data_IF_524740019389
#
_entry.id   IF_524740019389
#
_cell.length_a   1.000
_cell.length_b   1.000
_cell.length_c   1.000
_cell.angle_alpha   90.00
_cell.angle_beta   90.00
_cell.angle_gamma   90.00
#
_symmetry.space_group_name_H-M   'P 1'
#
loop_
_entity.id
_entity.type
_entity.pdbx_description
1 polymer ?
#
# COMPACT_ATOMS: atom_id res chain seq x y z
N UNK A 1 -13.42 7.50 0.77
CA UNK A 1 -12.92 6.32 -0.19
C UNK A 1 -13.00 6.15 -1.75
N UNK A 2 -14.48 6.47 -2.16
CA UNK A 2 -14.63 6.09 -3.92
C UNK A 2 -13.91 7.28 -4.63
N UNK A 3 -14.08 8.49 -4.09
CA UNK A 3 -13.32 9.76 -4.95
C UNK A 3 -11.49 9.85 -4.57
N UNK A 4 -11.24 9.04 -4.02
CA UNK A 4 -9.46 8.68 -3.33
C UNK A 4 -9.14 8.03 -5.19
N UNK A 5 -9.57 6.98 -5.57
CA UNK A 5 -9.51 6.48 -6.77
C UNK A 5 -9.75 6.99 -7.82
N UNK A 6 -11.56 7.83 -8.17
CA UNK A 6 -11.85 7.93 -9.15
C UNK A 6 -11.37 9.13 -10.26
N UNK A 7 -10.19 9.95 -9.82
CA UNK A 7 -9.45 10.77 -10.44
C UNK A 7 -8.03 10.28 -10.21
N UNK A 8 -7.83 8.97 -10.59
CA UNK A 8 -6.77 8.47 -10.81
C UNK A 8 -6.51 8.21 -12.72
N UNK A 9 -5.35 7.96 -13.16
CA UNK A 9 -5.04 7.87 -14.20
C UNK A 9 -5.70 6.35 -15.38
N UNK A 10 -5.99 6.33 -16.10
CA UNK A 10 -6.75 5.33 -16.59
C UNK A 10 -5.63 4.02 -16.22
N UNK A 11 -4.28 3.88 -16.69
CA UNK A 11 -3.71 3.01 -16.21
C UNK A 11 -3.36 2.34 -14.94
N UNK A 12 -3.24 3.54 -14.35
CA UNK A 12 -3.14 3.38 -13.09
C UNK A 12 -4.36 2.36 -12.27
N UNK A 13 -6.33 2.51 -12.85
CA UNK A 13 -7.26 1.76 -12.29
C UNK A 13 -7.13 0.58 -13.32
N UNK A 14 -6.10 0.40 -14.40
CA UNK A 14 -6.02 -1.46 -14.80
C UNK A 14 -4.85 -1.62 -13.60
N UNK A 15 -4.11 -1.59 -13.17
CA UNK A 15 -2.94 -1.80 -12.11
C UNK A 15 -4.09 -2.13 -11.11
N UNK A 16 -4.82 -1.58 -10.53
CA UNK A 16 -6.00 -2.07 -9.51
C UNK A 16 -6.36 -3.14 -9.61
N UNK A 17 -7.11 -3.15 -11.18
CA UNK A 17 -7.61 -4.33 -11.30
C UNK A 17 -6.94 -5.24 -11.71
N UNK A 18 -5.61 -5.25 -11.72
CA UNK A 18 -4.49 -6.50 -12.11
C UNK A 18 -4.50 -6.89 -10.52
N UNK A 19 -4.31 -6.29 -9.66
CA UNK A 19 -3.84 -6.46 -8.24
C UNK A 19 -4.95 -7.04 -7.42
N UNK A 20 -6.21 -6.51 -7.99
CA UNK A 20 -7.47 -6.77 -7.28
C UNK A 20 -7.65 -8.43 -8.32
N UNK A 21 -7.49 -8.80 -9.16
CA UNK A 21 -7.77 -10.00 -9.61
C UNK A 21 -6.51 -10.46 -9.14
N UNK A 22 -5.26 -10.65 -8.98
CA UNK A 22 -4.42 -11.47 -8.31
C UNK A 22 -4.48 -11.83 -6.86
N UNK A 23 -5.24 -11.16 -6.12
CA UNK A 23 -5.97 -11.03 -4.81
C UNK A 23 -6.99 -12.07 -4.84
N UNK A 24 -7.99 -12.24 -5.57
CA UNK A 24 -9.05 -13.14 -5.44
C UNK A 24 -8.22 -14.67 -6.10
N UNK A 25 -7.71 -14.40 -7.85
CA UNK A 25 -7.57 -15.52 -7.93
C UNK A 25 -6.19 -16.69 -7.15
N UNK A 26 -5.68 -15.84 -6.71
CA UNK A 26 -4.05 -16.45 -5.65
C UNK A 26 -4.34 -16.51 -4.07
N UNK A 27 -4.49 -15.42 -3.71
CA UNK A 27 -4.91 -15.57 -1.95
C UNK A 27 -6.04 -16.38 -1.57
N UNK A 28 -7.57 -15.25 -2.06
CA UNK A 28 -8.54 -16.27 -1.76
C UNK A 28 -8.46 -17.27 -2.42
N UNK A 29 -8.39 -17.94 -3.24
CA UNK A 29 -8.79 -19.37 -4.13
C UNK A 29 -7.70 -20.52 -2.54
N UNK A 30 -6.48 -19.91 -2.82
CA UNK A 30 -5.10 -20.62 -1.91
C UNK A 30 -5.36 -20.37 -0.28
N UNK A 31 -6.18 -19.69 -0.10
CA UNK A 31 -6.06 -19.37 1.79
C UNK A 31 -8.07 -18.97 1.87
N UNK A 32 -8.72 -19.81 1.47
CA UNK A 32 -10.12 -19.15 1.36
C UNK A 32 -10.56 -19.10 3.01
N UNK A 33 -10.28 -19.73 4.44
CA UNK A 33 -10.67 -19.26 5.44
C UNK A 33 -9.63 -18.42 6.06
N UNK A 34 -8.60 -17.93 5.25
CA UNK A 34 -7.11 -17.36 6.29
C UNK A 34 -7.73 -15.34 6.58
N UNK A 35 -7.69 -15.14 8.15
CA UNK A 35 -7.85 -13.40 7.67
C UNK A 35 -7.00 -12.61 6.82
N UNK A 36 -7.05 -12.68 6.00
CA UNK A 36 -6.43 -12.05 4.57
C UNK A 36 -6.67 -10.29 5.18
N UNK A 37 -5.65 -9.44 4.57
CA UNK A 37 -5.93 -8.24 4.46
C UNK A 37 -6.94 -7.42 3.60
N UNK A 38 -8.17 -6.64 4.10
CA UNK A 38 -9.13 -6.70 3.01
C UNK A 38 -8.41 -6.21 1.88
N UNK A 39 -9.21 -6.15 0.62
CA UNK A 39 -8.54 -5.86 -0.46
C UNK A 39 -8.54 -4.50 -0.96
N UNK A 40 -8.89 -3.64 -0.32
CA UNK A 40 -9.23 -1.84 -0.05
C UNK A 40 -7.59 -1.46 0.06
N UNK A 41 -6.85 -2.57 1.48
CA UNK A 41 -5.18 -2.65 1.50
C UNK A 41 -4.03 -2.51 0.50
N UNK A 42 -4.75 -3.61 -0.15
CA UNK A 42 -3.67 -3.37 -1.30
C UNK A 42 -4.11 -2.61 -2.81
N UNK A 43 -5.26 -1.98 -2.97
CA UNK A 43 -6.16 -1.00 -3.53
C UNK A 43 -5.06 0.50 -3.48
N UNK A 44 -4.77 0.83 -2.28
CA UNK A 44 -3.97 1.45 -1.58
C UNK A 44 -2.67 1.85 -1.67
N UNK A 45 -2.61 0.08 -1.53
CA UNK A 45 -0.27 0.36 -1.36
C UNK A 45 0.00 0.52 -3.05
N UNK A 46 -0.98 -0.11 -3.97
CA UNK A 46 -0.98 0.10 -5.57
C UNK A 46 -1.14 1.19 -5.94
N UNK A 47 -1.66 2.33 -5.13
CA UNK A 47 -1.98 3.81 -5.53
C UNK A 47 -0.36 4.53 -4.67
N UNK A 48 0.11 3.77 -3.59
CA UNK A 48 1.35 4.40 -2.98
C UNK A 48 2.07 3.69 -3.60
N UNK A 49 2.50 2.91 -4.27
CA UNK A 49 3.28 2.70 -5.33
C UNK A 49 3.51 3.10 -6.20
N UNK A 50 2.33 3.64 -7.40
CA UNK A 50 2.78 4.69 -8.16
C UNK A 50 2.98 6.03 -7.79
N UNK A 51 2.45 6.44 -6.80
CA UNK A 51 2.51 7.88 -6.25
C UNK A 51 4.32 7.71 -6.50
N UNK A 52 4.90 6.87 -5.42
CA UNK A 52 6.44 6.93 -5.28
C UNK A 52 6.83 6.66 -5.86
N UNK A 53 6.57 6.17 -6.88
CA UNK A 53 7.30 5.51 -8.52
C UNK A 53 7.67 5.97 -9.31
N UNK A 54 6.73 6.32 -9.53
CA UNK A 54 6.63 7.00 -10.75
C UNK A 54 5.19 8.39 -10.89
N UNK A 55 4.47 8.45 -10.90
CA UNK A 55 3.65 9.60 -10.53
C UNK A 55 3.20 9.76 -11.89
N UNK A 56 3.19 9.15 -12.98
CA UNK A 56 3.04 9.28 -14.26
C UNK A 56 2.09 8.50 -14.85
N UNK A 57 1.28 9.02 -15.69
CA UNK A 57 -0.02 8.46 -16.45
C UNK A 57 0.17 7.23 -17.32
N UNK A 58 1.61 7.16 -17.86
CA UNK A 58 2.38 5.74 -18.98
C UNK A 58 3.16 5.48 -17.98
N UNK A 59 3.16 4.46 -17.95
CA UNK A 59 4.45 2.98 -16.90
C UNK A 59 4.32 1.81 -17.40
N UNK A 60 4.90 1.31 -17.01
CA UNK A 60 4.81 -0.16 -17.53
C UNK A 60 4.18 -0.93 -16.36
N UNK A 61 2.90 -1.92 -16.70
CA UNK A 61 2.03 -2.55 -16.26
C UNK A 61 2.88 -3.91 -15.28
N UNK A 62 4.00 -4.10 -15.83
CA UNK A 62 4.49 -5.03 -15.15
C UNK A 62 5.92 -4.69 -14.14
N UNK A 63 6.09 -3.43 -14.37
CA UNK A 63 7.27 -2.38 -13.36
C UNK A 63 6.40 -2.63 -12.16
N UNK A 64 5.17 -1.83 -12.45
CA UNK A 64 3.78 -1.19 -11.18
C UNK A 64 3.67 -2.82 -10.60
N UNK A 65 3.38 -3.83 -11.40
CA UNK A 65 2.93 -5.10 -10.64
C UNK A 65 4.36 -5.62 -9.96
N UNK A 66 5.00 -5.35 -10.52
CA UNK A 66 6.34 -6.35 -9.21
C UNK A 66 6.23 -5.35 -8.51
N UNK A 67 6.22 -4.21 -8.53
CA UNK A 67 6.41 -3.14 -7.28
C UNK A 67 5.47 -3.70 -6.06
N UNK A 68 4.00 -3.53 -6.83
CA UNK A 68 3.62 -3.94 -5.81
C UNK A 68 3.62 -5.33 -4.67
N UNK A 69 3.98 -6.10 -5.72
CA UNK A 69 4.63 -7.48 -5.11
C UNK A 69 5.72 -7.78 -4.43
N UNK A 70 7.05 -6.99 -4.48
CA UNK A 70 7.86 -6.81 -3.69
C UNK A 70 7.97 -5.64 -2.48
N UNK A 71 6.61 -4.64 -2.35
CA UNK A 71 6.19 -4.47 -1.19
C UNK A 71 5.41 -5.11 0.01
N UNK A 72 4.33 -5.71 -0.67
CA UNK A 72 3.84 -7.05 0.63
C UNK A 72 4.82 -8.28 0.77
N UNK A 73 5.92 -8.18 0.20
CA UNK A 73 7.14 -8.86 0.35
C UNK A 73 8.09 -8.17 1.66
N UNK A 74 7.64 -7.04 1.95
CA UNK A 74 8.09 -6.15 3.11
C UNK A 74 7.10 -5.26 3.79
N UNK A 75 5.83 -6.93 4.21
CA UNK A 75 5.01 -5.67 4.74
C UNK A 75 5.86 -5.28 6.00
N UNK A 76 6.55 -5.50 6.75
CA UNK A 76 6.84 -5.70 8.20
C UNK A 76 8.04 -4.31 8.01
N UNK A 77 7.86 -3.51 6.98
CA UNK A 77 8.30 -2.15 6.85
C UNK A 77 7.25 -0.93 6.44
N UNK A 78 5.93 -1.54 6.56
CA UNK A 78 4.97 -0.56 5.67
C UNK A 78 4.71 0.38 6.88
N UNK A 79 4.49 1.55 6.38
CA UNK A 79 4.02 2.59 7.04
C UNK A 79 3.50 3.99 6.27
N UNK A 80 2.45 3.31 5.37
CA UNK A 80 1.65 4.54 4.21
C UNK A 80 0.65 5.18 5.02
N UNK A 81 0.67 7.02 4.76
CA UNK A 81 -0.73 7.78 4.73
C UNK A 81 -0.63 8.71 3.91
N UNK A 82 -1.83 9.24 4.15
CA UNK A 82 -2.06 10.35 3.14
C UNK A 82 -2.40 11.79 3.67
N UNK A 83 -2.08 13.13 3.32
CA UNK A 83 -2.48 14.25 4.00
C UNK A 83 -3.73 14.46 3.13
N UNK A 84 -4.55 14.36 2.27
CA UNK A 84 -5.31 14.73 1.66
C UNK A 84 -6.28 15.28 2.51
N UNK A 85 -7.16 14.04 3.00
CA UNK A 85 -8.44 14.78 3.93
C UNK A 85 -8.05 15.17 5.62
N UNK A 86 -6.79 14.85 5.89
CA UNK A 86 -6.48 14.89 7.33
C UNK A 86 -4.87 15.21 7.20
N UNK A 87 -4.19 15.99 8.48
CA UNK A 87 -2.83 16.16 8.07
C UNK A 87 -2.49 16.01 9.81
N UNK A 88 -1.28 15.46 9.43
CA UNK A 88 -0.26 15.14 10.96
C UNK A 88 0.03 16.15 11.76
N UNK A 89 -0.18 17.86 11.00
CA UNK A 89 0.00 19.03 11.60
C UNK A 89 -1.25 19.51 12.20
N UNK A 90 -2.63 19.21 11.81
CA UNK A 90 -3.48 19.10 12.34
C UNK A 90 -3.52 19.66 14.04
N UNK A 91 -3.90 20.36 14.88
CA UNK A 91 -4.04 20.50 16.52
C UNK A 91 -4.88 19.30 17.15
N UNK A 92 -6.11 18.85 16.64
CA UNK A 92 -6.93 18.23 17.34
C UNK A 92 -6.63 16.80 17.15
N UNK A 93 -6.16 16.57 15.74
CA UNK A 93 -6.19 14.99 15.21
C UNK A 93 -4.39 14.69 14.78
N UNK A 94 -3.65 15.55 15.13
CA UNK A 94 -2.21 15.04 14.55
C UNK A 94 -1.54 14.45 15.52
N UNK A 95 -1.73 14.42 16.80
CA UNK A 95 -1.34 14.15 17.89
C UNK A 95 -1.49 12.21 17.85
N UNK A 96 -3.73 11.83 17.28
CA UNK A 96 -3.54 11.10 17.58
C UNK A 96 -3.39 9.85 16.08
N UNK A 97 -3.19 11.28 14.81
CA UNK A 97 -2.26 9.85 13.96
C UNK A 97 -1.08 9.55 13.76
N UNK A 98 -0.19 10.41 14.29
CA UNK A 98 1.18 10.14 14.57
C UNK A 98 1.61 8.83 15.49
N UNK A 99 0.10 8.54 16.83
CA UNK A 99 0.41 7.63 17.48
C UNK A 99 -0.55 6.36 16.38
N UNK A 100 -1.43 6.29 15.70
CA UNK A 100 -1.60 5.54 14.57
C UNK A 100 -0.43 4.94 14.02
N UNK A 101 0.35 5.67 13.32
CA UNK A 101 1.78 5.67 13.16
C UNK A 101 3.00 5.05 13.29
N UNK A 102 2.89 4.94 15.08
CA UNK A 102 3.57 4.41 15.66
C UNK A 102 3.14 2.61 16.08
N UNK A 103 1.85 2.25 15.75
CA UNK A 103 1.16 0.86 15.48
C UNK A 103 2.29 -0.31 14.81
N UNK A 104 2.02 -1.47 15.33
CA UNK A 104 3.07 -2.47 14.67
C UNK A 104 2.82 -2.66 13.46
N UNK A 105 3.57 -2.80 12.54
CA UNK A 105 3.29 -2.78 11.17
C UNK A 105 2.54 -4.25 10.57
N UNK A 106 1.91 -4.22 9.39
CA UNK A 106 1.74 -3.35 8.36
C UNK A 106 1.06 -1.64 9.14
N UNK A 107 1.22 -0.46 8.94
CA UNK A 107 0.23 0.67 8.81
C UNK A 107 -0.29 1.48 7.54
N UNK A 108 -1.24 0.90 6.98
CA UNK A 108 -1.78 1.38 5.73
C UNK A 108 -2.84 2.45 6.33
N UNK A 109 -2.58 3.55 6.71
CA UNK A 109 -4.53 4.02 6.99
C UNK A 109 -5.20 4.46 5.85
N UNK A 110 -6.43 4.53 5.85
CA UNK A 110 -7.33 5.04 5.25
C UNK A 110 -7.63 6.57 4.80
N UNK A 111 -6.82 7.19 3.79
CA UNK A 111 -6.94 8.45 3.58
C UNK A 111 -8.31 9.13 3.52
N UNK A 112 -9.19 8.40 3.46
CA UNK A 112 -10.93 8.94 3.62
C UNK A 112 -10.86 8.96 5.14
N UNK A 113 -10.50 7.97 6.59
CA UNK A 113 -10.96 7.88 7.56
C UNK A 113 -9.61 7.84 8.47
N UNK A 114 -9.35 8.92 8.89
CA UNK A 114 -7.69 8.56 9.65
C UNK A 114 -8.05 7.94 11.31
N UNK A 115 -9.13 7.09 11.35
CA UNK A 115 -9.41 6.28 13.12
C UNK A 115 -8.76 4.78 12.53
N UNK A 116 -8.80 4.01 11.09
CA UNK A 116 -8.91 3.07 10.72
C UNK A 116 -7.36 2.36 10.02
N UNK A 117 -6.69 1.80 10.68
CA UNK A 117 -5.70 0.93 10.06
C UNK A 117 -5.87 -0.03 9.29
N UNK A 118 -5.85 -0.17 7.93
CA UNK A 118 -6.77 -1.40 6.92
C UNK A 118 -5.23 -2.40 7.16
N UNK A 119 -6.20 -3.80 7.71
CA UNK A 119 -5.13 -4.72 7.48
C UNK A 119 -5.01 -5.33 8.64
N UNK A 120 -4.53 -4.60 9.71
CA UNK A 120 -4.15 -4.58 10.99
C UNK A 120 -4.63 -6.11 11.57
N UNK A 121 -3.41 -7.09 11.77
CA UNK A 121 -3.89 -8.13 12.88
C UNK A 121 -4.60 -9.10 11.79
N UNK A 122 -3.92 -8.68 10.57
CA UNK A 122 -4.40 -10.00 9.25
C UNK A 122 -2.96 -10.89 8.64
N UNK A 123 -3.62 -11.85 8.43
CA UNK A 123 -2.43 -12.74 8.00
C UNK A 123 -1.33 -12.35 6.82
N UNK A 124 -0.93 -10.96 6.94
CA UNK A 124 0.53 -10.67 5.60
C UNK A 124 1.21 -11.63 5.25
N UNK A 125 2.04 -12.09 6.34
CA UNK A 125 3.14 -13.17 6.03
C UNK A 125 2.36 -13.97 5.08
N UNK A 126 1.16 -14.68 4.71
CA UNK A 126 0.88 -15.39 3.85
C UNK A 126 0.53 -14.84 2.42
N UNK A 127 0.10 -13.14 2.57
CA UNK A 127 0.13 -12.40 0.97
C UNK A 127 1.87 -12.17 0.79
N UNK A 128 2.71 -12.29 1.63
CA UNK A 128 4.05 -11.85 1.58
C UNK A 128 4.45 -13.09 0.34
N UNK A 129 4.26 -13.95 1.24
CA UNK A 129 4.76 -15.35 0.87
C UNK A 129 4.27 -15.40 -1.17
N UNK A 130 3.09 -15.42 -1.37
CA UNK A 130 2.18 -15.64 -2.27
C UNK A 130 2.81 -14.71 -3.47
N UNK A 131 2.83 -13.17 -2.62
CA UNK A 131 4.20 -12.45 -3.53
C UNK A 131 4.64 -12.68 -4.16
N UNK A 132 5.48 -13.00 -3.00
CA UNK A 132 7.13 -13.38 -3.81
C UNK A 132 7.12 -14.87 -4.65
N UNK A 133 6.17 -15.72 -4.26
CA UNK A 133 5.82 -16.72 -5.40
C UNK A 133 5.83 -16.68 -6.69
N UNK A 134 4.25 -15.46 -6.84
CA UNK A 134 4.37 -14.39 -8.29
C UNK A 134 5.36 -14.18 -8.68
N UNK A 135 6.03 -13.00 -8.54
CA UNK A 135 7.27 -12.50 -8.43
C UNK A 135 8.23 -13.08 -9.35
N UNK A 136 8.14 -14.53 -8.58
CA UNK A 136 9.27 -15.87 -9.32
C UNK A 136 8.57 -16.41 -10.53
N UNK A 137 7.19 -16.82 -10.45
CA UNK A 137 6.65 -17.76 -11.30
C UNK A 137 6.10 -16.89 -12.55
N UNK A 138 6.04 -15.38 -12.65
CA UNK A 138 5.08 -15.18 -14.20
C UNK A 138 6.98 -14.20 -14.43
N UNK A 139 6.99 -15.01 -15.70
CA UNK A 139 7.75 -14.14 -16.59
C UNK A 139 8.13 -13.19 -16.85
N UNK A 140 7.13 -12.40 -17.63
CA UNK A 140 6.76 -10.92 -17.68
C UNK A 140 7.18 -10.61 -15.89
N UNK A 141 6.76 -10.62 -14.87
CA UNK A 141 6.80 -9.80 -13.90
C UNK A 141 8.47 -10.47 -13.25
N UNK A 142 8.93 -11.54 -13.62
CA UNK A 142 10.18 -12.01 -13.00
C UNK A 142 11.42 -11.15 -13.72
N UNK A 143 11.22 -10.98 -14.78
CA UNK A 143 12.20 -9.86 -15.33
C UNK A 143 12.09 -8.54 -15.44
N UNK A 144 10.74 -7.82 -14.82
CA UNK A 144 10.88 -6.62 -14.50
C UNK A 144 11.14 -6.10 -13.44
N UNK A 145 12.18 -4.90 -13.61
CA UNK A 145 12.59 -3.92 -12.54
C UNK A 145 11.42 -3.56 -11.93
N UNK A 146 11.43 -3.47 -10.46
CA UNK A 146 10.66 -2.71 -9.78
C UNK A 146 11.19 -1.05 -9.63
N UNK A 147 9.64 -0.49 -9.61
CA UNK A 147 10.18 1.27 -9.15
C UNK A 147 11.00 1.27 -7.92
N UNK A 148 11.84 2.60 -7.41
CA UNK A 148 12.70 2.72 -6.14
C UNK A 148 11.27 3.33 -4.97
N UNK A 149 11.16 2.56 -4.68
CA UNK A 149 9.78 2.81 -3.48
C UNK A 149 10.06 2.04 -2.36
N UNK A 150 10.16 3.06 -1.20
CA UNK A 150 10.24 2.69 0.06
C UNK A 150 8.79 2.53 0.39
N UNK A 151 9.20 1.28 1.62
CA UNK A 151 7.30 0.83 2.21
C UNK A 151 7.02 1.54 3.31
N UNK A 152 7.66 3.28 3.91
CA UNK A 152 7.52 3.83 5.06
C UNK A 152 7.60 5.09 4.34
N UNK A 153 6.41 6.04 4.33
CA UNK A 153 6.46 7.55 3.86
C UNK A 153 7.03 8.46 4.79
N UNK A 154 8.39 8.90 4.65
CA UNK A 154 8.67 10.14 6.02
C UNK A 154 8.05 11.09 6.64
N UNK A 155 7.85 10.86 7.81
CA UNK A 155 7.04 12.10 8.55
C UNK A 155 7.87 13.06 8.94
N UNK A 156 7.69 14.34 8.57
CA UNK A 156 8.27 15.75 8.64
C UNK A 156 8.15 15.96 10.07
N UNK A 157 9.53 15.77 10.98
CA UNK A 157 8.74 16.16 12.36
C UNK A 157 9.49 17.46 12.99
N UNK A 158 8.43 18.73 13.31
CA UNK A 158 9.15 20.06 13.52
C UNK A 158 9.56 19.77 15.37
N UNK A 159 10.48 20.12 15.47
CA UNK A 159 11.45 19.53 16.57
C UNK A 159 11.78 21.46 17.33
N UNK A 160 10.58 21.15 18.35
CA UNK A 160 10.39 22.80 19.16
C UNK A 160 11.67 22.44 19.69
N UNK A 161 12.39 23.73 20.22
CA UNK A 161 13.52 23.92 20.79
C UNK A 161 13.02 24.31 22.48
N UNK A 162 12.92 23.61 23.02
CA UNK A 162 12.57 24.53 24.60
C UNK A 162 13.35 25.34 25.24
N UNK A 163 12.92 26.99 25.12
CA UNK A 163 13.81 27.45 25.33
C UNK A 163 13.75 27.73 26.91
#
# INVERSE_FOLDING_TARGET
>A
QKNFVKWRPAKLKDLLRLVKHWYKEVLKQQYPNAKLPPKYALELLTVYAWEEGTDREDFSMAEGFCTVLELLGRHQDICIYWEKYYSLQDEQIGAYLKQQLCRPRPVILDPADPTGILGQDKNWDLVAKEAARSRWSLPCISAACSWNVQPARSVMVQVKQLQ
#
